data_IF_688968619826
#
_entry.id   IF_688968619826
#
_cell.length_a   1.000
_cell.length_b   1.000
_cell.length_c   1.000
_cell.angle_alpha   90.00
_cell.angle_beta   90.00
_cell.angle_gamma   90.00
#
_symmetry.space_group_name_H-M   'P 1'
#
loop_
_entity.id
_entity.type
_entity.pdbx_description
1 polymer ?
#
# COMPACT_ATOMS: atom_id res chain seq x y z
N UNK A 1 -54.51 -23.15 -0.90
CA UNK A 1 -53.30 -23.74 -1.42
C UNK A 1 -52.20 -23.03 -1.84
N UNK A 2 -50.93 -23.36 -1.37
CA UNK A 2 -49.29 -22.67 -2.05
C UNK A 2 -48.94 -21.61 -0.71
N UNK A 3 -48.01 -22.48 0.32
CA UNK A 3 -47.35 -21.72 1.21
C UNK A 3 -45.55 -21.51 0.39
N UNK A 4 -45.60 -20.53 0.93
CA UNK A 4 -43.90 -20.19 0.29
C UNK A 4 -43.35 -20.51 1.46
N UNK A 5 -41.94 -21.57 1.68
CA UNK A 5 -40.71 -21.22 2.19
C UNK A 5 -39.92 -20.89 1.57
N UNK A 6 -38.74 -19.72 2.76
CA UNK A 6 -37.99 -19.32 2.10
C UNK A 6 -36.83 -19.68 2.79
N UNK A 7 -35.98 -20.15 2.61
CA UNK A 7 -34.54 -20.92 2.76
C UNK A 7 -33.67 -19.49 3.43
N UNK A 8 -33.26 -20.27 4.21
CA UNK A 8 -32.06 -19.10 5.24
C UNK A 8 -30.79 -20.11 5.11
N UNK A 9 -29.82 -20.19 4.03
CA UNK A 9 -28.43 -20.65 3.88
C UNK A 9 -27.31 -18.84 3.92
N UNK A 10 -26.62 -19.72 4.25
CA UNK A 10 -24.90 -18.97 4.06
C UNK A 10 -24.60 -17.28 4.81
N UNK A 11 -24.46 -17.43 6.34
CA UNK A 11 -23.15 -16.70 6.66
C UNK A 11 -22.75 -17.33 7.61
N UNK A 12 -21.85 -17.32 7.85
CA UNK A 12 -21.10 -18.04 8.89
C UNK A 12 -21.43 -17.97 10.25
N UNK A 13 -22.08 -18.71 11.15
CA UNK A 13 -22.43 -18.55 12.54
C UNK A 13 -21.22 -18.91 13.21
N UNK A 14 -20.38 -17.55 13.40
CA UNK A 14 -19.53 -17.75 14.67
C UNK A 14 -19.91 -16.13 15.09
N UNK A 15 -20.13 -15.89 16.46
CA UNK A 15 -20.62 -14.57 17.49
C UNK A 15 -21.74 -14.68 17.60
N UNK A 16 -22.27 -15.62 18.54
CA UNK A 16 -23.47 -15.79 19.43
C UNK A 16 -23.11 -16.65 20.80
N UNK A 17 -22.82 -15.50 21.36
CA UNK A 17 -22.49 -16.02 23.13
C UNK A 17 -22.41 -14.90 24.05
N UNK A 18 -23.31 -14.15 24.49
CA UNK A 18 -23.73 -13.49 25.88
C UNK A 18 -25.00 -13.06 26.16
N UNK A 19 -26.29 -14.06 26.57
CA UNK A 19 -26.29 -13.78 28.15
C UNK A 19 -27.56 -13.07 28.39
N UNK A 20 -28.89 -13.73 28.28
CA UNK A 20 -29.94 -13.35 29.20
C UNK A 20 -31.15 -13.92 29.26
N UNK A 21 -31.09 -14.98 30.33
CA UNK A 21 -32.89 -15.44 30.33
C UNK A 21 -34.28 -14.63 29.82
N UNK A 22 -34.50 -16.02 28.95
CA UNK A 22 -36.39 -15.61 28.65
C UNK A 22 -36.99 -15.44 29.29
N UNK A 23 -38.00 -14.69 29.16
CA UNK A 23 -39.54 -15.61 29.40
C UNK A 23 -40.28 -15.36 27.89
N UNK A 24 -40.84 -16.36 27.79
CA UNK A 24 -41.76 -16.50 27.22
C UNK A 24 -43.25 -15.97 27.13
N UNK A 25 -44.23 -15.25 26.81
CA UNK A 25 -45.57 -14.77 26.31
C UNK A 25 -45.50 -14.45 24.92
N UNK A 26 -46.69 -15.94 24.77
CA UNK A 26 -47.50 -15.59 24.00
C UNK A 26 -49.08 -14.74 23.71
N UNK A 27 -49.65 -14.24 22.82
CA UNK A 27 -50.74 -13.80 23.65
C UNK A 27 -51.45 -13.51 21.31
N UNK A 28 -52.13 -14.15 21.76
CA UNK A 28 -52.72 -14.44 19.85
C UNK A 28 -54.17 -13.38 19.86
N UNK A 29 -54.23 -12.51 18.97
CA UNK A 29 -55.61 -12.20 17.90
C UNK A 29 -56.43 -11.34 18.83
N UNK A 30 -57.26 -10.79 18.68
CA UNK A 30 -57.71 -10.18 17.10
C UNK A 30 -58.63 -8.85 17.13
N UNK A 31 -58.07 -8.96 15.24
CA UNK A 31 -58.55 -7.29 14.41
C UNK A 31 -60.18 -6.93 14.42
N UNK A 32 -60.46 -5.98 15.28
CA UNK A 32 -61.80 -5.52 14.95
C UNK A 32 -61.75 -3.95 14.57
N UNK A 33 -61.95 -3.57 13.13
CA UNK A 33 -62.34 -2.35 13.06
C UNK A 33 -63.98 -2.02 12.88
N UNK A 34 -64.88 -0.89 13.17
CA UNK A 34 -64.36 0.66 12.81
C UNK A 34 -65.14 1.82 13.72
N UNK A 35 -66.01 2.67 12.98
CA UNK A 35 -65.23 4.02 12.71
C UNK A 35 -65.44 5.24 13.60
N UNK A 36 -64.75 6.38 12.69
CA UNK A 36 -65.04 7.78 12.80
C UNK A 36 -65.49 8.39 14.20
N UNK A 37 -64.92 9.92 14.56
CA UNK A 37 -65.48 11.09 15.19
C UNK A 37 -65.02 11.23 16.69
N UNK A 38 -63.97 12.38 16.45
CA UNK A 38 -63.79 13.74 17.64
C UNK A 38 -63.76 13.52 18.99
N UNK A 39 -62.07 14.39 20.00
CA UNK A 39 -62.05 14.85 20.72
C UNK A 39 -62.09 14.18 22.10
N UNK A 40 -61.03 14.47 23.66
CA UNK A 40 -60.02 15.18 23.58
C UNK A 40 -59.68 14.73 24.70
N UNK A 41 -58.39 15.44 25.09
CA UNK A 41 -57.73 16.44 25.94
C UNK A 41 -57.44 14.74 27.65
N UNK A 42 -55.57 15.07 27.55
CA UNK A 42 -55.36 15.28 29.09
C UNK A 42 -54.45 14.07 29.70
N UNK A 43 -53.06 13.78 29.90
CA UNK A 43 -52.01 14.41 30.12
C UNK A 43 -51.49 13.65 31.98
N UNK A 44 -50.39 13.47 31.53
CA UNK A 44 -49.03 13.38 32.77
C UNK A 44 -49.52 11.28 33.19
N UNK A 45 -48.16 10.93 33.37
CA UNK A 45 -47.21 10.89 33.21
C UNK A 45 -46.11 9.94 34.15
N UNK A 46 -45.29 9.46 33.49
CA UNK A 46 -43.81 8.73 33.95
C UNK A 46 -42.91 8.41 33.74
N UNK A 47 -41.75 8.42 34.42
CA UNK A 47 -40.64 8.90 33.86
C UNK A 47 -39.70 8.00 32.93
N UNK A 48 -38.61 8.66 32.49
CA UNK A 48 -38.06 7.75 31.75
C UNK A 48 -36.81 7.01 32.84
N UNK A 49 -35.94 6.39 31.92
CA UNK A 49 -34.49 5.84 32.55
C UNK A 49 -33.66 6.14 31.29
N UNK A 50 -33.20 7.07 30.73
CA UNK A 50 -31.82 6.91 30.31
C UNK A 50 -31.72 6.09 29.04
N UNK A 51 -31.89 6.69 27.79
CA UNK A 51 -31.42 6.18 26.58
C UNK A 51 -29.84 5.93 26.28
N UNK A 52 -29.50 5.16 26.73
CA UNK A 52 -27.93 4.99 25.98
C UNK A 52 -28.17 4.63 24.30
N UNK A 53 -27.46 5.52 23.83
CA UNK A 53 -27.04 5.47 22.44
C UNK A 53 -26.43 3.95 22.07
N UNK A 54 -27.79 3.70 20.92
CA UNK A 54 -27.15 2.34 20.13
C UNK A 54 -26.31 3.13 19.18
N UNK A 55 -25.32 2.30 19.01
CA UNK A 55 -24.54 3.52 17.92
C UNK A 55 -25.48 3.03 16.17
N UNK A 56 -25.74 3.35 15.54
CA UNK A 56 -26.66 3.44 14.39
C UNK A 56 -25.43 2.80 13.19
N UNK A 57 -25.33 2.07 13.47
CA UNK A 57 -24.53 1.32 12.00
C UNK A 57 -25.25 1.13 10.81
N UNK A 58 -24.83 2.40 9.69
CA UNK A 58 -25.04 2.54 8.64
C UNK A 58 -24.29 1.19 7.66
N UNK A 59 -24.76 -0.02 7.54
CA UNK A 59 -24.44 -0.92 6.18
C UNK A 59 -25.42 -0.30 5.15
N UNK A 60 -24.63 0.36 4.19
CA UNK A 60 -24.83 0.19 2.77
C UNK A 60 -24.51 -0.85 1.97
N UNK A 61 -25.66 -1.75 2.12
CA UNK A 61 -25.28 -2.92 0.63
C UNK A 61 -26.30 -2.81 -0.38
N UNK A 62 -25.63 -2.55 -1.34
CA UNK A 62 -26.32 -2.47 -3.00
C UNK A 62 -26.74 -3.67 -3.15
N UNK A 63 -27.53 -4.47 -2.96
CA UNK A 63 -27.77 -6.12 -3.60
C UNK A 63 -27.96 -5.79 -5.05
N UNK A 64 -26.83 -6.04 -5.61
CA UNK A 64 -27.32 -6.70 -7.75
C UNK A 64 -26.88 -7.77 -6.90
N UNK A 65 -27.18 -8.60 -7.11
CA UNK A 65 -27.18 -10.31 -7.77
C UNK A 65 -26.60 -10.13 -9.01
N UNK A 66 -25.22 -11.25 -8.83
CA UNK A 66 -24.41 -11.55 -9.70
C UNK A 66 -22.64 -10.49 -9.62
N UNK A 67 -22.05 -10.91 -8.92
CA UNK A 67 -20.51 -10.94 -9.60
C UNK A 67 -19.44 -11.35 -7.82
N UNK A 68 -18.68 -12.15 -8.35
CA UNK A 68 -17.93 -12.44 -6.99
C UNK A 68 -16.52 -11.59 -6.50
N UNK A 69 -17.15 -10.36 -5.94
CA UNK A 69 -16.66 -9.51 -5.39
C UNK A 69 -17.49 -8.84 -4.10
N UNK A 70 -17.39 -9.51 -3.30
CA UNK A 70 -17.67 -8.64 -2.17
C UNK A 70 -16.87 -7.27 -1.76
N UNK A 71 -17.33 -6.47 -1.88
CA UNK A 71 -16.77 -4.67 -1.21
C UNK A 71 -17.29 -3.99 -0.15
N UNK A 72 -16.75 -4.71 1.02
CA UNK A 72 -17.05 -4.20 2.10
C UNK A 72 -16.59 -3.16 2.65
N UNK A 73 -16.72 -1.93 3.23
CA UNK A 73 -16.44 -0.99 4.12
C UNK A 73 -16.71 -1.25 5.69
N UNK A 74 -15.88 -1.75 6.38
CA UNK A 74 -16.36 -2.02 7.77
C UNK A 74 -16.18 -0.74 8.69
N UNK A 75 -17.21 0.06 9.32
CA UNK A 75 -16.64 1.31 10.16
C UNK A 75 -17.08 0.54 11.58
N UNK A 76 -15.87 0.65 12.28
CA UNK A 76 -15.95 0.62 13.46
C UNK A 76 -16.05 1.72 14.42
N UNK A 77 -15.95 2.13 15.97
CA UNK A 77 -15.60 2.90 16.80
C UNK A 77 -13.91 3.49 16.44
N UNK A 78 -13.32 3.39 16.14
CA UNK A 78 -11.93 3.13 16.18
C UNK A 78 -10.82 2.86 14.78
N UNK A 79 -11.81 2.25 14.38
CA UNK A 79 -10.82 1.40 12.90
C UNK A 79 -11.82 1.27 11.41
N UNK A 80 -11.65 1.88 10.28
CA UNK A 80 -12.03 1.77 9.24
C UNK A 80 -11.36 0.52 8.94
N UNK A 81 -12.33 -0.80 8.13
CA UNK A 81 -11.57 -1.57 7.34
C UNK A 81 -11.95 -1.18 6.24
N UNK A 82 -10.90 -1.16 4.94
CA UNK A 82 -11.68 -1.22 3.40
C UNK A 82 -11.31 -2.44 3.11
N UNK A 83 -11.68 -3.35 2.29
CA UNK A 83 -11.82 -4.85 2.17
C UNK A 83 -12.49 -4.68 0.16
N UNK A 84 -11.69 -4.31 -0.57
CA UNK A 84 -12.36 -4.57 -2.07
C UNK A 84 -11.27 -5.19 -2.62
N UNK A 85 -11.27 -6.63 -3.45
CA UNK A 85 -11.48 -7.50 -3.88
C UNK A 85 -11.16 -6.96 -5.54
N UNK A 86 -11.20 -5.65 -6.30
CA UNK A 86 -11.27 -6.17 -7.93
C UNK A 86 -10.04 -6.84 -8.54
N UNK A 87 -10.96 -7.51 -9.23
CA UNK A 87 -9.27 -7.87 -10.40
C UNK A 87 -9.41 -6.40 -11.33
N UNK A 88 -8.02 -6.15 -11.49
CA UNK A 88 -7.60 -5.03 -12.11
C UNK A 88 -8.00 -3.50 -11.42
N UNK A 89 -8.67 -3.28 -10.46
CA UNK A 89 -8.46 -2.24 -10.08
C UNK A 89 -7.66 -1.45 -9.77
N UNK A 90 -7.33 0.01 -9.58
CA UNK A 90 -6.70 0.64 -8.11
C UNK A 90 -7.39 0.43 -6.63
N UNK A 91 -7.00 -0.12 -6.16
CA UNK A 91 -7.76 -0.15 -4.41
C UNK A 91 -7.96 0.63 -3.61
N UNK A 92 -6.80 2.18 -4.03
CA UNK A 92 -6.70 2.97 -3.28
C UNK A 92 -6.40 4.13 -4.00
N UNK A 93 -6.86 5.53 -4.25
CA UNK A 93 -6.83 6.18 -5.14
C UNK A 93 -6.22 7.99 -4.10
N UNK A 94 -5.39 8.48 -3.79
CA UNK A 94 -5.59 9.44 -2.92
C UNK A 94 -4.61 10.80 -3.38
N UNK A 95 -5.18 11.64 -4.06
CA UNK A 95 -5.38 13.32 -4.17
C UNK A 95 -4.92 14.00 -2.92
N UNK A 96 -3.27 13.76 -1.95
CA UNK A 96 -2.84 14.40 -1.46
C UNK A 96 -1.17 13.16 -0.69
N UNK A 97 -2.00 13.79 0.77
CA UNK A 97 -0.77 12.90 1.62
C UNK A 97 -1.29 11.61 2.43
N UNK A 98 -0.58 10.44 2.24
CA UNK A 98 -1.65 9.49 2.97
C UNK A 98 -0.17 9.07 4.38
N UNK A 99 -0.83 9.58 5.05
CA UNK A 99 -0.26 9.44 6.62
C UNK A 99 -0.45 7.96 6.93
N UNK A 100 1.34 7.33 7.64
CA UNK A 100 0.89 6.28 8.22
C UNK A 100 1.95 5.60 8.94
N UNK A 101 1.77 4.84 10.08
CA UNK A 101 3.03 4.53 11.18
C UNK A 101 3.85 3.41 10.22
N UNK A 102 3.78 3.06 9.53
CA UNK A 102 4.36 2.27 8.88
C UNK A 102 3.35 1.45 7.15
N UNK A 103 4.22 1.11 6.47
CA UNK A 103 3.88 0.65 5.02
C UNK A 103 4.13 -0.48 4.72
N UNK A 104 3.93 -2.34 5.67
CA UNK A 104 4.24 -3.53 5.31
C UNK A 104 3.57 -4.27 3.59
N UNK A 105 4.42 -4.33 3.04
CA UNK A 105 4.05 -5.07 1.43
C UNK A 105 4.61 -6.24 1.87
N UNK A 106 3.62 -7.43 1.44
CA UNK A 106 3.55 -8.63 1.96
C UNK A 106 4.73 -9.47 0.63
N UNK A 107 5.89 -9.73 1.01
CA UNK A 107 7.15 -10.44 0.35
C UNK A 107 7.50 -12.05 0.09
N UNK A 108 6.36 -13.11 0.86
CA UNK A 108 6.64 -13.94 1.26
C UNK A 108 6.95 -15.19 -0.11
N UNK A 109 8.06 -16.21 -0.16
CA UNK A 109 8.30 -16.88 -1.18
C UNK A 109 6.67 -17.44 -2.12
N UNK A 110 6.64 -17.80 -0.94
CA UNK A 110 4.85 -18.68 -1.30
C UNK A 110 4.24 -18.04 -1.87
N UNK A 111 4.23 -16.49 -2.29
CA UNK A 111 3.24 -15.71 -2.87
C UNK A 111 3.75 -15.54 -4.00
N UNK A 112 5.41 -15.46 -4.62
CA UNK A 112 5.96 -15.45 -5.63
C UNK A 112 5.97 -16.08 -6.60
N UNK A 113 6.26 -15.89 -7.99
CA UNK A 113 6.46 -16.99 -8.84
C UNK A 113 7.32 -16.77 -9.80
N UNK A 114 8.37 -17.71 -10.26
CA UNK A 114 9.43 -17.38 -11.38
C UNK A 114 10.67 -15.98 -10.44
N UNK A 115 10.93 -16.43 -9.44
CA UNK A 115 12.01 -15.95 -8.21
C UNK A 115 13.41 -15.62 -9.56
N UNK A 116 14.00 -14.42 -10.10
CA UNK A 116 15.11 -14.59 -10.69
C UNK A 116 15.66 -13.30 -10.67
N UNK A 117 17.05 -13.22 -10.81
CA UNK A 117 17.77 -12.56 -10.62
C UNK A 117 17.67 -11.01 -11.20
N UNK A 118 17.72 -10.04 -10.73
CA UNK A 118 17.15 -8.42 -11.33
C UNK A 118 18.47 -8.12 -12.38
N UNK A 119 17.96 -8.22 -13.77
CA UNK A 119 19.05 -7.46 -14.64
C UNK A 119 19.78 -6.16 -14.79
N UNK A 120 18.70 -5.28 -14.05
CA UNK A 120 18.98 -3.71 -13.73
C UNK A 120 20.04 -3.75 -12.85
N UNK A 121 20.94 -2.94 -13.10
CA UNK A 121 22.11 -2.36 -12.15
C UNK A 121 22.62 -0.82 -12.30
N UNK A 122 23.85 -0.58 -11.52
CA UNK A 122 24.45 0.89 -11.41
C UNK A 122 24.19 1.39 -12.68
N UNK A 123 24.22 0.77 -14.27
CA UNK A 123 24.61 1.68 -15.03
C UNK A 123 22.83 2.15 -15.41
N UNK A 124 22.10 1.32 -15.32
CA UNK A 124 20.42 1.44 -15.36
C UNK A 124 20.31 2.80 -14.54
N UNK A 125 20.79 2.76 -13.66
CA UNK A 125 20.11 3.94 -11.94
C UNK A 125 21.38 5.40 -12.73
N UNK A 126 22.26 5.24 -13.77
CA UNK A 126 23.16 6.25 -13.71
C UNK A 126 22.24 6.92 -15.14
N UNK A 127 21.31 5.83 -15.54
CA UNK A 127 20.29 6.81 -16.92
C UNK A 127 19.40 7.75 -16.85
N UNK A 128 19.00 7.29 -15.16
CA UNK A 128 17.93 8.09 -14.28
C UNK A 128 18.39 9.22 -14.23
N UNK A 129 17.75 10.39 -14.33
CA UNK A 129 17.74 11.66 -14.01
C UNK A 129 16.76 12.54 -12.77
N UNK A 130 17.58 12.73 -11.96
CA UNK A 130 16.69 12.88 -10.68
C UNK A 130 16.12 14.70 -10.71
N UNK A 131 15.20 14.79 -10.67
CA UNK A 131 14.93 16.35 -11.44
C UNK A 131 14.19 16.98 -10.21
N UNK A 132 14.27 18.76 -9.98
CA UNK A 132 13.54 18.92 -8.93
C UNK A 132 12.47 19.79 -10.18
N UNK A 133 11.12 19.95 -9.58
CA UNK A 133 9.53 20.51 -10.62
C UNK A 133 8.94 20.89 -9.23
N UNK A 134 8.10 22.00 -10.08
CA UNK A 134 5.69 22.06 -9.01
C UNK A 134 5.59 21.46 -9.91
N UNK A 135 4.28 21.38 -9.42
CA UNK A 135 2.97 20.97 -10.38
C UNK A 135 2.70 22.19 -10.89
N UNK A 136 2.22 22.35 -11.98
CA UNK A 136 1.66 23.01 -13.08
C UNK A 136 0.30 23.53 -12.15
N UNK A 137 -0.40 22.56 -11.73
CA UNK A 137 -1.73 23.00 -11.17
C UNK A 137 -1.56 23.10 -9.42
N UNK A 138 -1.04 23.68 -8.48
CA UNK A 138 -1.34 22.88 -6.83
C UNK A 138 -2.71 22.80 -6.66
N UNK A 139 -3.27 21.62 -6.72
CA UNK A 139 -4.79 21.41 -6.38
C UNK A 139 -4.88 21.51 -4.91
N UNK A 140 -3.54 20.96 -4.35
CA UNK A 140 -3.64 20.63 -2.64
C UNK A 140 -2.40 21.46 -1.96
N UNK A 141 -2.48 21.53 -0.94
CA UNK A 141 -1.21 21.95 0.11
C UNK A 141 -0.01 20.92 0.21
N UNK A 142 -0.20 19.57 -0.14
CA UNK A 142 0.84 18.57 -0.66
C UNK A 142 1.45 19.24 -1.82
N UNK A 143 1.33 19.80 -3.09
CA UNK A 143 1.53 20.04 -4.15
C UNK A 143 2.61 21.41 -3.80
N UNK A 144 2.18 22.27 -3.26
CA UNK A 144 2.86 23.61 -2.60
C UNK A 144 4.62 23.43 -3.23
N UNK A 145 5.32 24.14 -3.55
CA UNK A 145 6.95 24.67 -3.27
C UNK A 145 7.44 23.29 -4.51
N UNK A 146 9.18 23.52 -4.16
CA UNK A 146 9.82 22.70 -5.01
C UNK A 146 9.93 21.30 -4.94
N UNK A 147 9.47 20.39 -5.69
CA UNK A 147 9.20 18.87 -5.22
C UNK A 147 10.89 18.49 -5.85
N UNK A 148 11.19 17.03 -5.37
CA UNK A 148 12.54 16.13 -6.22
C UNK A 148 11.79 14.80 -6.16
N UNK A 149 11.67 14.47 -7.43
CA UNK A 149 11.74 12.98 -7.61
C UNK A 149 12.39 12.73 -9.38
N UNK A 150 11.28 12.10 -10.08
CA UNK A 150 11.94 11.25 -11.37
C UNK A 150 11.05 11.62 -12.39
N UNK A 151 10.85 11.80 -14.01
CA UNK A 151 9.86 11.78 -14.71
C UNK A 151 9.35 10.74 -15.39
N UNK A 152 8.52 10.03 -15.78
CA UNK A 152 7.75 8.83 -15.34
C UNK A 152 8.05 8.33 -16.89
N UNK A 153 8.14 9.32 -17.58
CA UNK A 153 8.43 8.95 -19.14
C UNK A 153 9.49 8.79 -19.33
N UNK A 154 10.55 9.18 -18.73
CA UNK A 154 11.98 8.75 -18.74
C UNK A 154 12.55 8.00 -18.01
N UNK A 155 11.84 7.37 -17.04
CA UNK A 155 11.87 6.03 -16.09
C UNK A 155 11.60 4.76 -16.75
N UNK A 156 10.03 4.82 -17.57
CA UNK A 156 9.90 4.54 -18.44
C UNK A 156 10.75 3.56 -19.42
N UNK A 157 11.44 4.13 -20.26
CA UNK A 157 12.35 4.06 -21.23
C UNK A 157 13.44 3.05 -20.70
N UNK A 158 13.66 3.03 -19.29
CA UNK A 158 14.98 2.52 -18.69
C UNK A 158 14.17 0.83 -18.14
N UNK A 159 13.55 1.86 -16.82
CA UNK A 159 12.55 0.51 -15.76
C UNK A 159 11.31 0.16 -16.18
N UNK A 160 10.52 -0.40 -17.15
CA UNK A 160 9.13 0.65 -17.71
C UNK A 160 8.46 -0.68 -16.24
N UNK A 161 8.53 -1.70 -15.82
CA UNK A 161 8.37 -2.26 -14.50
C UNK A 161 7.54 -1.54 -13.63
N UNK A 162 8.52 -0.26 -13.33
CA UNK A 162 8.15 0.72 -12.25
C UNK A 162 7.12 1.42 -12.55
N UNK A 163 6.41 1.23 -14.02
CA UNK A 163 6.19 2.73 -14.34
C UNK A 163 4.35 2.20 -14.49
N UNK A 164 3.58 2.97 -13.77
CA UNK A 164 1.75 2.77 -14.55
C UNK A 164 1.08 3.32 -15.02
N UNK A 165 0.89 3.29 -16.19
CA UNK A 165 0.03 4.08 -16.96
C UNK A 165 -1.59 3.51 -16.39
N UNK A 166 -1.85 4.90 -16.14
CA UNK A 166 -3.34 5.05 -16.22
C UNK A 166 -4.16 4.70 -16.99
N UNK A 167 -5.76 4.01 -17.10
CA UNK A 167 -6.91 3.87 -18.27
C UNK A 167 -7.48 5.11 -18.81
N UNK A 168 -7.02 6.61 -18.37
CA UNK A 168 -7.69 7.42 -18.61
C UNK A 168 -7.30 7.96 -19.81
N UNK A 169 -8.19 9.17 -20.21
CA UNK A 169 -7.94 10.06 -21.48
C UNK A 169 -6.53 10.95 -21.57
N UNK A 170 -6.20 10.91 -20.23
CA UNK A 170 -4.93 11.61 -20.19
C UNK A 170 -3.52 10.39 -19.99
N UNK A 171 -3.89 9.26 -19.94
CA UNK A 171 -3.05 8.57 -19.96
C UNK A 171 -2.07 8.79 -18.92
N UNK A 172 -2.34 9.51 -17.76
CA UNK A 172 -1.73 9.62 -16.75
C UNK A 172 -0.59 8.57 -16.25
N UNK A 173 0.91 8.64 -16.10
CA UNK A 173 1.98 7.60 -15.88
C UNK A 173 2.55 8.11 -14.25
N UNK A 174 2.40 7.14 -13.66
CA UNK A 174 2.56 7.09 -11.79
C UNK A 174 3.66 5.83 -11.61
N UNK A 175 4.75 5.85 -10.60
CA UNK A 175 6.01 5.86 -10.43
C UNK A 175 5.91 4.72 -9.05
N UNK A 176 5.95 3.61 -9.43
CA UNK A 176 6.25 2.26 -7.67
C UNK A 176 7.66 3.27 -6.94
N UNK A 177 8.15 4.10 -6.67
CA UNK A 177 8.68 4.50 -5.85
C UNK A 177 9.92 3.40 -5.20
N UNK A 178 8.57 2.56 -4.29
CA UNK A 178 9.42 1.77 -3.53
C UNK A 178 9.22 -0.10 -4.57
N UNK A 179 9.62 0.18 -5.90
CA UNK A 179 9.80 -1.00 -6.95
C UNK A 179 11.38 -0.58 -7.13
N UNK A 180 11.75 0.49 -7.40
CA UNK A 180 13.20 1.15 -7.41
C UNK A 180 14.20 0.62 -6.32
N UNK A 181 13.85 0.78 -5.00
CA UNK A 181 14.83 0.07 -3.76
C UNK A 181 15.14 -1.47 -4.44
N UNK A 182 15.10 -2.01 -4.58
CA UNK A 182 16.01 -3.47 -5.01
C UNK A 182 16.65 -2.82 -6.22
N UNK A 183 16.41 -2.49 -7.28
CA UNK A 183 17.61 -1.86 -8.45
C UNK A 183 18.30 -1.13 -7.53
N UNK A 184 18.30 0.30 -7.06
CA UNK A 184 19.34 0.98 -5.85
C UNK A 184 19.73 -0.37 -5.21
N UNK A 185 19.63 -1.23 -4.39
CA UNK A 185 20.59 -2.19 -3.94
C UNK A 185 21.62 -2.93 -4.66
N UNK A 186 20.85 -3.69 -5.95
CA UNK A 186 21.99 -3.75 -6.48
C UNK A 186 22.98 -3.11 -7.57
N UNK A 187 22.90 -1.96 -7.48
CA UNK A 187 23.66 -0.65 -7.68
C UNK A 187 24.44 -0.60 -6.81
N UNK A 188 24.30 -0.10 -5.66
CA UNK A 188 25.13 -0.31 -4.67
C UNK A 188 25.91 -1.57 -4.35
N UNK A 189 25.63 -2.70 -4.67
CA UNK A 189 26.48 -4.12 -4.31
C UNK A 189 27.59 -3.81 -5.72
N UNK A 190 27.12 -3.14 -6.52
CA UNK A 190 28.30 -3.19 -7.79
C UNK A 190 29.27 -2.18 -7.73
N UNK A 191 28.53 -0.72 -7.28
CA UNK A 191 29.57 0.36 -6.61
C UNK A 191 30.58 -0.33 -5.38
N UNK A 192 30.19 -0.73 -4.80
CA UNK A 192 31.31 -1.93 -3.76
C UNK A 192 32.20 -2.65 -4.41
N UNK A 193 31.78 -3.63 -5.52
CA UNK A 193 32.58 -4.50 -5.66
C UNK A 193 33.91 -3.33 -6.63
N UNK A 194 33.13 -2.87 -7.37
CA UNK A 194 34.56 -1.95 -8.28
C UNK A 194 35.31 -0.88 -7.74
N UNK A 195 34.56 -0.47 -6.33
CA UNK A 195 35.49 0.42 -5.61
C UNK A 195 36.58 -0.68 -4.86
N UNK A 196 36.63 -1.76 -4.39
CA UNK A 196 37.16 -3.06 -3.87
C UNK A 196 38.61 -3.39 -4.99
N UNK A 197 37.64 -3.41 -5.80
CA UNK A 197 38.60 -3.68 -7.15
C UNK A 197 39.62 -2.68 -7.47
N UNK A 198 38.93 -1.55 -7.38
CA UNK A 198 40.28 0.17 -7.54
C UNK A 198 41.30 -0.28 -6.30
N UNK A 199 40.75 -0.52 -5.01
CA UNK A 199 41.22 -0.83 -4.10
C UNK A 199 42.68 -1.78 -3.97
N UNK A 200 41.87 -2.96 -4.69
CA UNK A 200 43.05 -4.01 -4.67
C UNK A 200 44.17 -3.31 -5.69
N UNK A 201 43.68 -2.77 -7.14
CA UNK A 201 44.62 -2.35 -7.63
C UNK A 201 45.79 -1.10 -7.41
N UNK A 202 45.21 -0.19 -6.50
CA UNK A 202 45.57 0.65 -6.07
C UNK A 202 46.94 0.25 -4.98
N UNK A 203 46.49 -0.83 -4.01
CA UNK A 203 47.25 -1.55 -3.44
C UNK A 203 48.60 -2.38 -4.05
N UNK A 204 48.75 -2.82 -4.74
CA UNK A 204 49.03 -3.78 -6.06
C UNK A 204 49.77 -2.95 -6.16
N UNK A 205 49.59 -1.68 -7.40
CA UNK A 205 50.63 -0.56 -7.84
C UNK A 205 51.64 -0.29 -7.16
N UNK A 206 51.37 0.11 -5.70
CA UNK A 206 51.73 0.88 -4.73
C UNK A 206 52.79 0.17 -4.23
N UNK A 207 52.15 -1.57 -4.32
CA UNK A 207 53.36 -2.35 -4.00
C UNK A 207 54.71 -2.36 -5.23
N UNK A 208 54.34 -2.63 -6.11
CA UNK A 208 55.42 -2.55 -7.05
C UNK A 208 56.03 -1.04 -7.52
N UNK A 209 55.38 0.27 -7.00
CA UNK A 209 56.53 1.08 -7.64
C UNK A 209 57.38 1.10 -5.92
N UNK A 210 57.02 0.71 -5.15
CA UNK A 210 57.85 0.03 -3.96
C UNK A 210 59.11 -0.61 -4.56
N UNK A 211 58.51 -1.79 -4.44
CA UNK A 211 59.52 -3.13 -5.34
C UNK A 211 60.70 -2.13 -6.34
N UNK A 212 60.42 -1.66 -7.26
CA UNK A 212 60.79 -1.03 -8.01
C UNK A 212 61.82 0.36 -7.57
N UNK A 213 61.34 1.17 -6.86
CA UNK A 213 62.10 2.05 -5.90
C UNK A 213 63.44 1.27 -5.06
N UNK A 214 62.78 0.39 -4.61
CA UNK A 214 64.18 -0.58 -3.83
C UNK A 214 65.02 -1.42 -4.59
N UNK A 215 64.71 -1.47 -5.67
CA UNK A 215 65.58 -2.06 -7.13
C UNK A 215 66.67 -1.01 -7.25
N UNK A 216 65.91 0.22 -8.05
CA UNK A 216 67.08 1.41 -8.22
C UNK A 216 68.10 1.73 -7.27
N UNK A 217 67.64 1.92 -5.98
CA UNK A 217 68.07 1.33 -4.63
C UNK A 217 69.48 0.63 -4.62
N UNK A 218 69.50 -0.45 -4.82
CA UNK A 218 69.70 -1.52 -4.99
C UNK A 218 70.96 -1.74 -5.83
N UNK A 219 70.76 -1.02 -7.11
CA UNK A 219 70.99 -0.58 -8.36
C UNK A 219 72.42 0.13 -7.96
N UNK A 220 71.82 1.17 -7.50
CA UNK A 220 72.96 2.29 -7.02
C UNK A 220 73.90 2.18 -6.32
N UNK A 221 73.68 1.14 -5.32
CA UNK A 221 74.84 0.71 -4.19
C UNK A 221 75.38 -0.04 -5.14
N UNK A 222 75.06 -0.86 -6.13
CA UNK A 222 76.17 -1.25 -7.18
C UNK A 222 77.02 -0.92 -7.68
N UNK A 223 76.74 -0.49 -8.07
CA UNK A 223 77.87 0.69 -9.16
C UNK A 223 78.71 1.60 -7.93
N UNK A 224 78.20 2.39 -6.94
CA UNK A 224 79.02 2.84 -6.38
C UNK A 224 80.51 2.07 -5.54
N UNK A 225 80.05 0.13 -5.64
CA UNK A 225 81.26 -0.33 -5.29
C UNK A 225 82.53 -0.92 -6.12
N UNK A 226 82.41 -0.17 -7.64
CA UNK A 226 82.66 -0.56 -8.70
C UNK A 226 83.43 0.08 -9.09
N UNK A 227 83.35 1.66 -8.79
CA UNK A 227 84.07 2.32 -8.17
C UNK A 227 85.16 2.99 -7.17
#
# INVERSE_FOLDING_TARGET
>A
MFGWVIWVTGCPTDWIRASASRPVLFSVMVWQKPPFLMMAESVWSEAAPQVHQIPRVISISSAMAHTTSASCIKLTRTKMLLWKSIPGGIGLDVQGYVMATSFHQSSDIRLKKHVQNISYGLADIEKLRPVSYQWKEQVSESQKGMQIGLIAQEVEKVIPEVVTTSNDTSATKTIAYAELVPVLIKGVQELKSENDQLRTTNDTLSKNLQALRNDFENFKRQQARKD
#
